data_IF_125507121721
#
_entry.id   IF_125507121721
#
_cell.length_a   1.000
_cell.length_b   1.000
_cell.length_c   1.000
_cell.angle_alpha   90.00
_cell.angle_beta   90.00
_cell.angle_gamma   90.00
#
_symmetry.space_group_name_H-M   'P 1'
#
loop_
_entity.id
_entity.type
_entity.pdbx_description
1 polymer ?
#
# COMPACT_ATOMS: atom_id res chain seq x y z
N UNK A 1 83.27 15.49 -51.18
CA UNK A 1 83.30 15.21 -52.13
C UNK A 1 81.98 14.80 -51.97
N UNK A 2 80.75 15.72 -52.61
CA UNK A 2 79.65 15.30 -52.74
C UNK A 2 78.78 15.34 -51.67
N UNK A 3 77.10 15.25 -51.69
CA UNK A 3 76.58 16.99 -52.00
C UNK A 3 75.26 16.84 -51.25
N UNK A 4 74.63 17.72 -50.93
CA UNK A 4 72.89 18.04 -51.09
C UNK A 4 72.26 17.30 -50.58
N UNK A 5 71.50 17.85 -49.44
CA UNK A 5 70.05 18.37 -49.64
C UNK A 5 68.99 17.55 -49.70
N UNK A 6 67.93 17.46 -48.69
CA UNK A 6 66.71 18.24 -48.66
C UNK A 6 65.82 17.27 -47.94
N UNK A 7 64.71 18.09 -46.60
CA UNK A 7 64.03 19.37 -47.08
C UNK A 7 63.47 18.92 -45.28
N UNK A 8 62.95 20.43 -45.04
CA UNK A 8 61.51 20.31 -44.56
C UNK A 8 61.11 19.84 -43.54
N UNK A 9 60.68 20.28 -42.06
CA UNK A 9 59.66 20.86 -40.86
C UNK A 9 58.35 19.97 -41.37
N UNK A 10 57.54 19.77 -40.31
CA UNK A 10 56.16 19.99 -40.12
C UNK A 10 55.35 19.65 -39.12
N UNK A 11 54.81 21.08 -38.57
CA UNK A 11 54.29 21.15 -37.22
C UNK A 11 53.52 20.05 -36.85
N UNK A 12 53.08 19.61 -35.65
CA UNK A 12 51.49 19.49 -35.00
C UNK A 12 51.43 18.73 -33.38
N UNK A 13 51.63 19.73 -32.95
CA UNK A 13 50.04 20.00 -31.70
C UNK A 13 50.13 18.92 -31.02
N UNK A 14 50.32 19.81 -29.53
CA UNK A 14 50.78 19.02 -27.84
C UNK A 14 48.85 18.74 -27.87
N UNK A 15 48.64 17.42 -27.63
CA UNK A 15 47.36 16.89 -27.40
C UNK A 15 47.65 16.44 -25.67
N UNK A 16 47.18 17.25 -24.45
CA UNK A 16 47.13 16.39 -23.36
C UNK A 16 45.48 15.47 -23.09
N UNK A 17 45.50 14.41 -23.41
CA UNK A 17 44.29 13.36 -23.06
C UNK A 17 44.34 13.37 -21.73
N UNK A 18 43.38 14.21 -21.47
CA UNK A 18 42.61 13.67 -19.87
C UNK A 18 41.92 12.70 -20.38
N UNK A 19 42.11 11.43 -19.68
CA UNK A 19 41.79 10.38 -18.99
C UNK A 19 40.36 10.58 -17.53
N UNK A 20 39.68 11.32 -17.58
CA UNK A 20 38.81 11.46 -17.21
C UNK A 20 37.42 10.16 -16.81
N UNK A 21 37.55 9.07 -15.38
CA UNK A 21 36.40 8.35 -15.20
C UNK A 21 35.62 9.13 -15.46
N UNK A 22 34.61 8.12 -16.16
CA UNK A 22 33.60 8.99 -16.58
C UNK A 22 32.45 8.71 -15.56
N UNK A 23 31.95 9.64 -15.02
CA UNK A 23 31.31 9.36 -13.45
C UNK A 23 29.44 9.59 -14.28
N UNK A 24 29.32 8.14 -14.13
CA UNK A 24 27.73 7.39 -14.47
C UNK A 24 26.81 8.59 -13.70
N UNK A 25 26.53 10.11 -13.88
CA UNK A 25 25.44 10.47 -13.25
C UNK A 25 24.30 9.40 -13.57
N UNK A 26 23.79 9.19 -12.96
CA UNK A 26 22.25 8.58 -12.54
C UNK A 26 21.15 9.66 -13.20
N UNK A 27 21.33 9.52 -14.39
CA UNK A 27 19.80 10.49 -14.73
C UNK A 27 18.58 9.73 -14.44
N UNK A 28 18.11 9.42 -13.79
CA UNK A 28 16.87 8.59 -13.59
C UNK A 28 16.11 9.95 -14.69
N UNK A 29 16.05 9.30 -15.73
CA UNK A 29 14.90 9.55 -16.77
C UNK A 29 13.14 9.21 -16.36
N UNK A 30 12.58 9.59 -15.47
CA UNK A 30 11.41 10.18 -14.80
C UNK A 30 10.73 10.85 -17.01
N UNK A 31 10.15 9.66 -17.22
CA UNK A 31 9.30 9.76 -18.13
C UNK A 31 8.07 11.33 -18.48
N UNK A 32 8.01 11.85 -19.61
CA UNK A 32 7.02 12.54 -19.10
C UNK A 32 5.67 12.33 -18.20
N UNK A 33 5.61 13.25 -17.50
CA UNK A 33 4.47 13.22 -16.42
C UNK A 33 3.34 13.55 -16.82
N UNK A 34 2.39 12.18 -17.13
CA UNK A 34 0.99 12.27 -17.29
C UNK A 34 0.42 13.47 -16.84
N UNK A 35 -0.04 14.25 -17.41
CA UNK A 35 -1.02 15.15 -16.61
C UNK A 35 -2.56 14.66 -16.53
N UNK A 36 -2.53 14.67 -15.25
CA UNK A 36 -4.12 14.16 -15.20
C UNK A 36 -5.02 15.27 -14.91
N UNK A 37 -6.39 15.59 -15.70
CA UNK A 37 -6.62 16.72 -15.21
C UNK A 37 -7.74 16.33 -13.90
N UNK A 38 -7.99 17.90 -13.10
CA UNK A 38 -8.12 17.72 -11.36
C UNK A 38 -9.69 18.54 -12.07
N UNK A 39 -10.99 17.98 -11.42
CA UNK A 39 -11.72 18.89 -11.91
C UNK A 39 -12.73 19.44 -10.77
N UNK A 40 -12.98 20.21 -9.86
CA UNK A 40 -13.91 20.33 -8.56
C UNK A 40 -15.27 20.30 -9.15
N UNK A 41 -15.91 20.04 -8.08
CA UNK A 41 -17.52 19.84 -8.32
C UNK A 41 -18.05 20.15 -6.97
N UNK A 42 -18.79 21.11 -6.63
CA UNK A 42 -19.87 21.36 -5.55
C UNK A 42 -20.84 20.30 -5.27
N UNK A 43 -20.57 19.89 -4.07
CA UNK A 43 -21.96 18.87 -3.83
C UNK A 43 -22.62 19.29 -2.25
N UNK A 44 -23.62 18.59 -2.30
CA UNK A 44 -24.34 18.16 -0.76
C UNK A 44 -24.81 17.04 -0.13
N UNK A 45 -23.82 17.02 0.91
CA UNK A 45 -24.15 15.22 1.45
C UNK A 45 -24.99 16.04 2.90
N UNK A 46 -25.76 15.08 2.93
CA UNK A 46 -26.91 14.71 3.67
C UNK A 46 -26.83 13.40 4.55
N UNK A 47 -27.34 13.76 6.00
CA UNK A 47 -27.30 12.68 6.86
C UNK A 47 -28.53 13.01 7.80
N UNK A 48 -29.33 11.35 8.48
CA UNK A 48 -30.62 11.91 9.33
C UNK A 48 -29.40 12.47 11.16
N UNK A 49 -30.53 12.92 11.65
CA UNK A 49 -30.50 13.63 12.65
C UNK A 49 -31.00 12.23 13.79
N UNK A 50 -31.90 11.03 13.07
CA UNK A 50 -32.60 10.32 13.69
C UNK A 50 -32.06 9.84 14.89
N UNK A 51 -32.21 9.69 16.46
CA UNK A 51 -31.53 9.12 17.07
C UNK A 51 -29.86 9.23 17.47
N UNK A 52 -29.20 10.06 16.25
CA UNK A 52 -27.67 10.29 16.40
C UNK A 52 -27.37 11.92 17.06
N UNK A 53 -26.43 12.03 17.76
CA UNK A 53 -26.20 13.42 18.04
C UNK A 53 -25.16 13.89 16.57
N UNK A 54 -25.24 15.29 16.71
CA UNK A 54 -25.01 16.20 15.53
C UNK A 54 -23.82 16.00 14.97
N UNK A 55 -22.81 15.92 15.94
CA UNK A 55 -21.24 15.49 15.52
C UNK A 55 -21.48 14.19 14.91
N UNK A 56 -22.35 12.85 15.05
CA UNK A 56 -22.34 11.93 14.22
C UNK A 56 -22.90 12.28 12.73
N UNK A 57 -24.26 12.77 12.50
CA UNK A 57 -24.46 13.32 11.48
C UNK A 57 -23.54 14.20 10.74
N UNK A 58 -23.07 15.09 11.41
CA UNK A 58 -21.96 16.01 10.67
C UNK A 58 -21.20 14.99 9.82
N UNK A 59 -20.60 14.17 10.27
CA UNK A 59 -19.50 13.22 9.27
C UNK A 59 -19.62 12.14 9.09
N UNK A 60 -21.15 11.60 9.11
CA UNK A 60 -21.87 11.13 7.65
C UNK A 60 -21.99 11.60 6.99
N UNK A 61 -22.85 12.68 6.99
CA UNK A 61 -23.14 13.58 6.01
C UNK A 61 -22.09 14.36 5.16
N UNK A 62 -21.06 14.12 5.31
CA UNK A 62 -19.63 14.59 4.60
C UNK A 62 -19.49 13.52 4.10
N UNK A 63 -19.53 12.33 4.55
CA UNK A 63 -19.10 10.95 4.05
C UNK A 63 -19.92 10.79 2.68
N UNK A 64 -21.29 11.00 2.74
CA UNK A 64 -22.14 11.30 1.55
C UNK A 64 -22.01 12.25 0.57
N UNK A 65 -21.02 13.36 1.29
CA UNK A 65 -21.64 14.32 0.22
C UNK A 65 -20.30 13.68 -0.73
N UNK A 66 -18.71 13.21 -0.40
CA UNK A 66 -17.62 12.62 -0.73
C UNK A 66 -17.97 12.05 -1.66
N UNK A 67 -18.99 10.76 -1.47
CA UNK A 67 -19.46 9.71 -1.94
C UNK A 67 -20.31 10.30 -3.45
N UNK A 68 -20.68 11.57 -2.84
CA UNK A 68 -21.80 11.70 -4.44
C UNK A 68 -20.93 12.54 -5.54
N UNK A 69 -19.83 13.57 -4.61
CA UNK A 69 -18.43 14.00 -5.59
C UNK A 69 -18.11 12.74 -6.39
N UNK A 70 -18.00 11.77 -5.95
CA UNK A 70 -16.56 10.91 -6.72
C UNK A 70 -17.46 9.98 -7.49
N UNK A 71 -18.79 9.69 -7.52
CA UNK A 71 -20.17 9.83 -8.81
C UNK A 71 -20.14 10.62 -9.77
N UNK A 72 -19.82 11.82 -9.63
CA UNK A 72 -19.96 13.13 -10.55
C UNK A 72 -18.86 12.94 -11.50
N UNK A 73 -18.32 12.21 -11.53
CA UNK A 73 -17.14 11.80 -12.59
C UNK A 73 -16.67 10.65 -12.46
N UNK A 74 -16.77 9.93 -13.77
CA UNK A 74 -16.20 8.81 -14.76
C UNK A 74 -16.81 7.46 -14.30
N UNK A 75 -18.43 7.79 -14.19
CA UNK A 75 -18.89 6.71 -13.58
C UNK A 75 -19.45 5.91 -14.90
N UNK A 76 -19.42 4.18 -14.52
CA UNK A 76 -19.63 2.98 -15.35
C UNK A 76 -20.75 2.78 -14.60
N UNK A 77 -22.03 2.66 -15.55
CA UNK A 77 -23.40 2.36 -15.50
C UNK A 77 -23.28 1.06 -15.73
N UNK A 78 -24.12 -0.22 -14.89
CA UNK A 78 -23.88 -1.44 -16.07
C UNK A 78 -25.35 -1.74 -15.48
N UNK A 79 -26.19 -2.18 -15.81
CA UNK A 79 -27.55 -2.67 -15.66
C UNK A 79 -27.65 -4.00 -15.89
N UNK A 80 -28.46 -5.03 -14.99
CA UNK A 80 -28.96 -6.21 -15.20
C UNK A 80 -30.37 -6.65 -15.50
N UNK A 81 -31.59 -6.77 -16.47
CA UNK A 81 -32.50 -6.91 -16.48
C UNK A 81 -32.47 -8.32 -16.80
N UNK A 82 -33.43 -9.08 -16.34
CA UNK A 82 -34.33 -10.10 -16.63
C UNK A 82 -35.41 -10.27 -16.80
N UNK A 83 -35.65 -10.48 -18.01
CA UNK A 83 -37.37 -10.49 -18.32
C UNK A 83 -37.74 -11.79 -17.77
N UNK A 84 -39.13 -12.52 -17.33
CA UNK A 84 -39.47 -13.52 -17.43
C UNK A 84 -41.04 -13.28 -17.76
N UNK A 85 -41.77 -14.75 -18.61
CA UNK A 85 -42.76 -14.37 -18.72
C UNK A 85 -43.76 -12.90 -19.63
N UNK A 86 -42.64 -12.15 -20.52
CA UNK A 86 -42.90 -10.56 -21.08
C UNK A 86 -42.88 -9.71 -19.78
N UNK A 87 -42.47 -10.01 -18.63
CA UNK A 87 -42.30 -9.24 -17.76
C UNK A 87 -40.92 -8.95 -17.18
N UNK A 88 -40.97 -7.57 -16.32
CA UNK A 88 -39.34 -7.56 -15.92
C UNK A 88 -39.30 -7.99 -14.29
N UNK A 89 -38.45 -8.93 -14.64
CA UNK A 89 -38.25 -9.81 -12.95
C UNK A 89 -37.32 -9.17 -12.23
N UNK A 90 -36.23 -8.78 -12.86
CA UNK A 90 -35.32 -8.11 -12.10
C UNK A 90 -34.64 -6.80 -12.98
N UNK A 91 -34.54 -5.69 -12.33
CA UNK A 91 -33.75 -4.66 -12.68
C UNK A 91 -32.65 -3.75 -11.98
N UNK A 92 -31.17 -4.45 -11.84
CA UNK A 92 -30.55 -3.66 -10.83
C UNK A 92 -29.20 -3.00 -11.66
N UNK A 93 -29.64 -2.09 -11.42
CA UNK A 93 -28.17 -1.11 -11.90
C UNK A 93 -27.20 -0.65 -10.88
N UNK A 94 -25.70 -0.86 -11.38
CA UNK A 94 -24.72 -0.66 -10.30
C UNK A 94 -23.74 0.36 -11.24
N UNK A 95 -23.53 1.76 -10.32
CA UNK A 95 -22.78 2.60 -10.31
C UNK A 95 -21.11 2.29 -9.90
N UNK A 96 -20.12 2.31 -10.89
CA UNK A 96 -18.90 1.88 -10.11
C UNK A 96 -18.21 3.65 -10.65
N UNK A 97 -17.36 4.03 -9.98
CA UNK A 97 -16.51 5.34 -10.24
C UNK A 97 -15.01 5.47 -10.01
N UNK A 98 -14.10 5.82 -10.94
CA UNK A 98 -13.00 5.88 -10.87
C UNK A 98 -12.31 6.84 -9.89
N UNK A 99 -13.04 7.65 -10.17
CA UNK A 99 -12.31 8.85 -9.51
C UNK A 99 -12.20 9.01 -7.74
N UNK A 100 -11.02 9.52 -8.03
CA UNK A 100 -10.39 9.97 -6.39
C UNK A 100 -10.25 11.56 -6.22
N UNK A 101 -11.11 11.06 -4.68
CA UNK A 101 -10.98 12.60 -4.18
C UNK A 101 -9.30 13.35 -3.95
N UNK A 102 -8.73 14.12 -4.63
CA UNK A 102 -7.37 14.78 -4.24
C UNK A 102 -7.70 16.08 -3.45
N UNK A 103 -9.08 16.22 -2.76
CA UNK A 103 -8.68 17.19 -2.09
C UNK A 103 -10.49 18.03 -1.65
N UNK A 104 -10.73 18.23 -0.79
CA UNK A 104 -12.27 19.16 -0.79
C UNK A 104 -12.26 19.98 0.85
N UNK A 105 -12.79 20.89 0.31
CA UNK A 105 -13.37 22.29 1.23
C UNK A 105 -15.05 22.32 1.68
N UNK A 106 -15.01 22.52 3.13
CA UNK A 106 -16.84 22.65 3.30
C UNK A 106 -16.63 23.91 3.16
N UNK A 107 -18.07 24.64 2.60
CA UNK A 107 -18.30 25.67 2.14
C UNK A 107 -19.52 26.68 3.22
N UNK A 108 -20.56 25.39 3.65
CA UNK A 108 -21.44 25.73 4.35
C UNK A 108 -22.15 23.99 5.04
N UNK A 109 -22.15 24.77 6.27
CA UNK A 109 -22.75 23.32 6.92
C UNK A 109 -23.51 23.99 7.91
N UNK A 110 -24.77 22.89 8.27
CA UNK A 110 -26.19 23.18 9.06
C UNK A 110 -26.82 22.42 9.56
N UNK A 111 -28.04 22.30 10.44
CA UNK A 111 -29.40 21.43 10.63
C UNK A 111 -30.01 22.14 9.76
N UNK A 112 -30.80 21.03 8.87
CA UNK A 112 -32.16 21.55 8.33
C UNK A 112 -33.00 20.80 8.73
N UNK A 113 -34.24 21.68 8.60
CA UNK A 113 -35.46 20.83 8.97
C UNK A 113 -36.22 19.87 7.59
N UNK A 114 -36.61 19.02 8.12
CA UNK A 114 -37.34 18.16 7.18
C UNK A 114 -37.89 18.84 5.54
N UNK A 115 -37.74 18.93 5.06
CA UNK A 115 -38.45 19.28 3.58
C UNK A 115 -39.98 19.08 3.83
N UNK A 116 -40.17 20.16 3.00
CA UNK A 116 -41.71 20.30 3.16
C UNK A 116 -42.78 19.44 2.65
N UNK A 117 -42.43 18.30 1.79
CA UNK A 117 -43.18 17.23 1.49
C UNK A 117 -42.95 15.90 2.68
N UNK A 118 -41.67 16.20 3.47
CA UNK A 118 -41.62 15.03 4.59
C UNK A 118 -42.44 15.08 5.79
N UNK A 119 -42.57 16.17 5.56
CA UNK A 119 -43.70 16.95 6.80
C UNK A 119 -44.80 16.39 6.83
N UNK A 120 -45.53 15.29 5.83
CA UNK A 120 -46.68 15.11 5.74
C UNK A 120 -46.69 13.20 5.92
N UNK A 121 -47.65 13.23 6.54
CA UNK A 121 -47.90 11.42 6.59
C UNK A 121 -48.71 10.59 5.27
N UNK A 122 -48.60 9.46 5.27
CA UNK A 122 -49.11 8.45 4.55
C UNK A 122 -50.46 8.91 3.97
N UNK A 123 -51.35 9.90 4.95
CA UNK A 123 -52.73 10.29 4.47
C UNK A 123 -52.23 12.19 4.03
N UNK A 124 -51.41 12.57 4.07
CA UNK A 124 -51.33 13.88 3.30
C UNK A 124 -51.61 14.84 4.84
N UNK A 125 -51.48 14.34 5.99
CA UNK A 125 -51.65 15.34 7.08
C UNK A 125 -50.42 15.79 7.41
N UNK A 126 -50.53 17.07 7.84
CA UNK A 126 -49.07 17.37 8.37
C UNK A 126 -48.81 17.04 9.81
N UNK A 127 -47.70 16.22 9.93
CA UNK A 127 -47.18 16.03 11.15
C UNK A 127 -46.83 17.24 11.66
N UNK A 128 -47.55 17.61 13.49
CA UNK A 128 -47.12 18.44 13.97
C UNK A 128 -46.91 17.97 15.28
N UNK A 129 -46.54 16.84 15.35
CA UNK A 129 -46.01 16.37 16.62
C UNK A 129 -44.29 16.67 16.58
N UNK A 130 -43.57 17.72 17.19
CA UNK A 130 -42.21 18.47 17.69
C UNK A 130 -41.67 17.37 17.69
N UNK A 131 -41.83 16.07 18.37
CA UNK A 131 -40.77 14.36 18.31
C UNK A 131 -40.43 14.01 17.13
N UNK A 132 -41.90 14.25 16.29
CA UNK A 132 -41.41 13.50 14.88
C UNK A 132 -41.00 14.72 14.20
N UNK A 133 -41.01 15.54 14.26
CA UNK A 133 -40.17 16.63 12.79
C UNK A 133 -38.74 16.51 13.35
N UNK A 134 -38.10 16.63 14.73
CA UNK A 134 -36.79 16.89 15.22
C UNK A 134 -36.12 14.95 14.41
N UNK A 135 -37.10 14.13 14.57
CA UNK A 135 -36.42 12.92 13.86
C UNK A 135 -36.26 12.89 12.69
N UNK A 136 -36.78 13.91 12.05
CA UNK A 136 -36.44 14.53 10.51
C UNK A 136 -35.73 15.03 10.00
N UNK A 137 -35.42 16.26 11.52
CA UNK A 137 -34.24 16.76 10.78
C UNK A 137 -33.16 16.25 10.49
N UNK A 138 -32.07 16.85 9.05
CA UNK A 138 -31.29 16.46 8.43
C UNK A 138 -29.99 17.19 8.78
N UNK A 139 -28.53 16.63 8.71
CA UNK A 139 -27.42 17.41 8.68
C UNK A 139 -26.79 17.67 7.78
N UNK A 140 -26.60 19.03 7.15
CA UNK A 140 -26.26 19.10 5.62
C UNK A 140 -24.79 19.91 5.56
N UNK A 141 -23.67 19.04 4.59
CA UNK A 141 -22.85 19.82 4.25
C UNK A 141 -22.63 19.96 2.48
N UNK A 142 -22.16 21.31 2.02
CA UNK A 142 -22.08 21.57 1.23
C UNK A 142 -20.32 21.99 0.54
N UNK A 143 -19.85 21.41 0.11
CA UNK A 143 -18.35 20.76 -0.24
C UNK A 143 -18.06 21.12 -1.40
N UNK A 144 -16.77 21.75 -1.67
CA UNK A 144 -15.73 21.83 -2.92
C UNK A 144 -15.25 20.78 -2.59
N UNK A 145 -15.14 19.52 -3.98
CA UNK A 145 -14.54 18.22 -3.50
C UNK A 145 -13.93 18.52 -5.30
N UNK A 146 -12.48 18.29 -5.22
CA UNK A 146 -11.71 18.18 -6.20
C UNK A 146 -11.17 16.62 -6.43
N UNK A 147 -11.53 16.41 -7.41
CA UNK A 147 -11.28 14.85 -8.32
C UNK A 147 -10.27 15.03 -9.12
N UNK A 148 -9.54 13.61 -8.91
CA UNK A 148 -8.35 13.23 -9.39
C UNK A 148 -8.74 11.39 -10.71
N UNK A 149 -7.92 11.88 -11.76
CA UNK A 149 -7.85 10.52 -12.69
C UNK A 149 -6.91 9.90 -12.57
N UNK A 150 -5.61 10.68 -11.67
CA UNK A 150 -4.30 9.84 -11.63
C UNK A 150 -4.43 8.27 -10.81
N UNK A 151 -4.25 7.37 -11.31
CA UNK A 151 -3.94 6.04 -10.58
C UNK A 151 -3.05 6.41 -9.83
N UNK A 152 -2.15 7.03 -9.94
CA UNK A 152 -1.47 6.73 -8.36
C UNK A 152 -1.99 8.03 -7.63
N UNK A 153 -2.26 8.85 -7.92
CA UNK A 153 -3.01 9.60 -6.66
C UNK A 153 -3.71 8.89 -5.32
N UNK A 154 -3.83 8.79 -4.15
CA UNK A 154 -4.16 8.83 -3.20
C UNK A 154 -5.86 9.61 -2.59
N UNK A 155 -6.72 9.07 -2.18
CA UNK A 155 -8.01 9.49 -2.04
C UNK A 155 -7.53 10.78 -0.84
N UNK A 156 -7.30 12.27 -0.41
CA UNK A 156 -6.86 12.80 0.16
C UNK A 156 -7.99 13.27 1.05
N UNK A 157 -8.50 12.39 1.97
CA UNK A 157 -9.20 12.40 3.04
C UNK A 157 -9.00 12.34 4.30
N UNK A 158 -9.27 13.41 5.21
CA UNK A 158 -8.82 12.90 6.66
C UNK A 158 -9.03 11.41 7.13
N UNK A 159 -7.15 11.45 7.91
CA UNK A 159 -7.02 9.82 7.66
C UNK A 159 -5.63 9.37 6.37
N UNK A 160 -6.04 9.73 5.52
CA UNK A 160 -5.31 9.23 4.30
C UNK A 160 -3.88 8.86 4.59
N UNK A 161 -3.40 10.07 5.55
CA UNK A 161 -2.12 10.48 5.68
C UNK A 161 -1.30 9.75 6.49
N UNK A 162 -1.99 8.70 7.38
CA UNK A 162 -1.90 8.08 7.84
C UNK A 162 -0.72 6.34 6.84
N UNK A 163 -0.05 5.70 7.61
CA UNK A 163 0.82 4.91 7.39
C UNK A 163 -0.08 3.35 7.69
N UNK A 164 -0.24 2.22 7.56
CA UNK A 164 -0.82 1.07 8.24
C UNK A 164 0.50 0.67 9.09
N UNK A 165 0.20 -0.13 9.78
CA UNK A 165 1.81 -1.59 10.29
C UNK A 165 1.95 -2.31 9.60
N UNK A 166 2.85 -2.47 8.58
CA UNK A 166 3.73 -3.44 8.01
C UNK A 166 4.76 -4.40 8.90
N UNK A 167 4.25 -5.59 8.78
CA UNK A 167 5.36 -6.62 9.43
C UNK A 167 6.36 -7.09 8.11
N UNK A 168 7.64 -6.93 8.10
CA UNK A 168 8.48 -7.59 7.18
C UNK A 168 9.09 -8.20 7.90
N UNK A 169 8.72 -9.34 6.72
CA UNK A 169 9.48 -11.02 7.24
C UNK A 169 10.71 -11.00 6.85
N UNK A 170 11.13 -12.22 7.43
CA UNK A 170 12.57 -12.57 6.77
C UNK A 170 12.72 -13.11 5.28
N UNK A 171 13.35 -12.88 4.04
CA UNK A 171 13.16 -13.26 3.04
C UNK A 171 13.79 -15.04 3.21
N UNK A 172 13.18 -15.93 2.37
CA UNK A 172 13.72 -17.21 2.31
C UNK A 172 14.63 -17.34 0.95
N UNK A 173 15.00 -18.23 0.69
CA UNK A 173 15.41 -18.99 -0.51
C UNK A 173 14.97 -19.94 -1.24
N UNK A 174 14.40 -20.89 -2.47
CA UNK A 174 14.57 -21.58 -2.79
C UNK A 174 15.85 -22.31 -3.51
N UNK A 175 16.61 -21.31 -3.73
CA UNK A 175 18.27 -21.54 -4.36
C UNK A 175 19.24 -21.62 -3.62
N UNK A 176 19.44 -22.00 -2.20
CA UNK A 176 20.11 -22.13 -1.51
C UNK A 176 22.05 -22.48 -2.05
N UNK A 177 21.98 -23.28 -3.14
CA UNK A 177 23.19 -23.63 -4.06
C UNK A 177 23.14 -22.43 -4.35
N UNK A 178 22.60 -21.68 -5.29
CA UNK A 178 23.10 -20.34 -6.40
C UNK A 178 23.44 -18.88 -4.98
N UNK A 179 22.75 -19.41 -4.11
CA UNK A 179 23.36 -18.10 -3.08
C UNK A 179 24.37 -18.33 -2.16
N UNK A 180 25.10 -19.74 -2.86
CA UNK A 180 26.83 -20.10 -1.92
C UNK A 180 27.73 -19.13 -1.57
N UNK A 181 27.88 -18.31 -2.70
CA UNK A 181 28.73 -17.00 -2.63
C UNK A 181 28.03 -15.74 -2.13
N UNK A 182 27.12 -15.66 -1.35
CA UNK A 182 26.71 -14.20 -1.22
C UNK A 182 26.47 -14.46 0.31
N UNK A 183 27.32 -14.08 1.08
CA UNK A 183 26.84 -13.79 2.99
C UNK A 183 25.96 -12.45 2.99
N UNK A 184 25.42 -13.62 4.14
CA UNK A 184 24.45 -12.34 4.79
C UNK A 184 23.23 -12.06 3.57
N UNK A 185 22.84 -12.83 2.69
CA UNK A 185 21.87 -12.64 2.08
C UNK A 185 20.53 -11.94 2.45
N UNK A 186 19.87 -13.50 3.40
CA UNK A 186 18.77 -13.04 3.92
C UNK A 186 18.08 -11.76 5.11
N UNK A 187 19.28 -11.77 5.51
CA UNK A 187 19.01 -10.64 6.74
C UNK A 187 19.53 -9.29 6.05
N UNK A 188 20.74 -9.57 5.26
CA UNK A 188 21.13 -8.06 4.74
C UNK A 188 19.80 -7.76 3.52
N UNK A 189 18.96 -8.15 2.74
CA UNK A 189 18.03 -8.31 1.47
C UNK A 189 16.65 -7.55 2.55
N UNK A 190 16.50 -7.94 4.06
CA UNK A 190 15.34 -7.85 4.90
C UNK A 190 16.03 -6.19 5.32
N UNK A 191 17.03 -5.87 5.90
CA UNK A 191 17.40 -4.67 6.41
C UNK A 191 17.39 -3.75 5.42
N UNK A 192 18.09 -4.42 3.91
CA UNK A 192 17.73 -3.23 3.02
C UNK A 192 16.60 -2.63 2.51
N UNK A 193 15.48 -3.66 2.20
CA UNK A 193 14.20 -3.00 2.55
C UNK A 193 13.83 -2.28 3.73
N UNK A 194 14.06 -2.60 4.38
CA UNK A 194 13.45 -1.26 5.71
C UNK A 194 13.97 -0.62 5.80
N UNK A 195 15.26 -0.36 5.28
CA UNK A 195 16.27 1.21 5.07
C UNK A 195 15.58 1.93 4.02
N UNK A 196 15.26 1.11 2.70
CA UNK A 196 14.67 1.91 1.89
C UNK A 196 13.06 2.17 2.15
N UNK A 197 13.08 1.40 2.47
CA UNK A 197 11.30 1.82 3.27
C UNK A 197 11.42 3.07 3.51
N UNK A 198 11.81 3.41 4.47
CA UNK A 198 12.10 4.47 5.71
C UNK A 198 12.19 5.79 5.08
N UNK A 199 13.72 5.36 3.96
CA UNK A 199 13.82 6.37 3.29
C UNK A 199 12.88 7.23 1.89
N UNK A 200 12.09 6.19 1.67
CA UNK A 200 11.28 6.32 0.90
C UNK A 200 9.78 7.23 1.60
N UNK A 201 10.19 7.12 2.96
CA UNK A 201 8.88 8.16 4.16
C UNK A 201 8.48 7.15 4.66
N UNK A 202 8.41 5.55 4.68
CA UNK A 202 7.37 4.91 5.28
C UNK A 202 7.60 4.58 6.74
N UNK A 203 7.20 4.69 7.52
CA UNK A 203 7.79 4.51 8.93
C UNK A 203 6.98 3.79 9.74
N UNK A 204 5.87 3.37 9.95
CA UNK A 204 5.25 1.94 10.60
C UNK A 204 5.46 0.99 9.90
N UNK A 205 6.75 0.41 10.33
CA UNK A 205 7.14 -0.67 10.39
C UNK A 205 7.20 -1.74 11.11
N UNK A 206 7.67 -3.17 11.25
CA UNK A 206 8.00 -3.83 12.58
C UNK A 206 8.79 -4.87 11.35
N UNK A 207 10.10 -5.37 11.77
CA UNK A 207 10.55 -6.63 11.28
C UNK A 207 10.50 -8.21 11.96
N UNK A 208 10.02 -9.35 11.29
CA UNK A 208 10.15 -10.53 12.19
C UNK A 208 10.78 -11.09 11.33
N UNK A 209 11.17 -12.39 11.92
CA UNK A 209 12.26 -13.32 11.75
C UNK A 209 11.49 -14.58 11.27
N UNK A 210 10.36 -14.71 11.47
CA UNK A 210 9.60 -15.74 11.27
C UNK A 210 9.98 -16.54 10.30
N UNK A 211 10.51 -17.72 9.59
CA UNK A 211 10.17 -18.44 8.01
C UNK A 211 9.04 -19.20 7.92
N UNK A 212 8.35 -19.80 9.03
CA UNK A 212 6.81 -20.16 8.96
C UNK A 212 6.05 -20.20 8.12
N UNK A 213 6.32 -18.89 7.16
CA UNK A 213 5.23 -18.18 6.66
C UNK A 213 4.72 -18.55 5.41
N UNK A 214 5.29 -19.64 4.97
CA UNK A 214 5.35 -20.47 3.34
C UNK A 214 4.73 -21.19 3.47
N UNK A 215 3.60 -21.81 2.31
CA UNK A 215 3.41 -23.54 2.18
C UNK A 215 4.11 -24.12 0.98
N UNK A 216 4.85 -25.08 1.90
CA UNK A 216 6.10 -25.82 1.02
C UNK A 216 5.44 -26.81 0.58
N UNK A 217 4.59 -27.62 0.39
CA UNK A 217 3.18 -27.93 -0.30
C UNK A 217 3.07 -27.81 -1.60
N UNK A 218 3.01 -26.40 -1.80
CA UNK A 218 2.73 -25.55 -3.30
C UNK A 218 3.16 -24.90 -3.68
N UNK A 219 3.64 -24.26 -5.24
CA UNK A 219 4.32 -23.05 -5.54
C UNK A 219 4.27 -21.97 -4.98
N UNK A 220 5.68 -21.75 -4.07
CA UNK A 220 5.96 -20.52 -2.76
C UNK A 220 4.94 -19.82 -2.59
N UNK A 221 4.12 -19.93 -2.67
CA UNK A 221 3.29 -19.07 -2.17
C UNK A 221 2.93 -18.54 -0.29
N UNK A 222 2.91 -17.46 0.11
CA UNK A 222 2.20 -17.36 1.13
C UNK A 222 1.11 -18.25 2.02
N UNK A 223 1.65 -18.59 3.28
CA UNK A 223 0.22 -19.56 4.01
C UNK A 223 -0.60 -18.50 4.64
N UNK A 224 -1.58 -18.83 3.85
CA UNK A 224 -2.30 -18.08 4.35
C UNK A 224 -3.58 -19.01 5.65
N UNK A 225 -3.29 -19.43 5.80
CA UNK A 225 -4.02 -19.70 7.34
C UNK A 225 -4.34 -18.92 8.31
N UNK A 226 -5.91 -18.72 8.82
CA UNK A 226 -5.53 -17.55 9.98
C UNK A 226 -4.43 -18.30 11.53
N UNK A 227 -4.35 -19.65 11.02
CA UNK A 227 -3.41 -19.89 12.84
C UNK A 227 -2.19 -19.68 12.30
N UNK A 228 -1.72 -19.11 11.50
CA UNK A 228 -0.28 -18.56 11.15
C UNK A 228 0.15 -17.37 11.25
N UNK A 229 -0.99 -16.26 10.26
CA UNK A 229 -1.28 -15.18 10.27
C UNK A 229 -1.92 -14.56 11.57
N UNK A 230 -2.79 -14.93 12.12
CA UNK A 230 -2.88 -14.49 13.45
C UNK A 230 -2.28 -14.46 14.46
N UNK A 231 -1.10 -14.99 15.14
CA UNK A 231 -0.36 -14.69 16.21
C UNK A 231 0.75 -13.65 15.57
N UNK A 232 0.79 -13.62 14.49
CA UNK A 232 1.93 -12.66 13.30
C UNK A 232 0.89 -11.12 14.06
N UNK A 233 -0.32 -11.06 13.72
CA UNK A 233 -1.09 -9.77 13.79
C UNK A 233 -1.54 -9.82 15.37
N UNK A 234 -1.54 -10.79 16.22
CA UNK A 234 -1.27 -9.98 17.40
C UNK A 234 -0.18 -9.71 18.46
N UNK A 235 1.12 -10.73 17.85
CA UNK A 235 2.61 -10.15 18.17
C UNK A 235 2.96 -8.55 17.96
N UNK A 236 3.10 -8.39 16.40
CA UNK A 236 3.06 -7.43 15.43
C UNK A 236 1.92 -5.91 15.73
N UNK A 237 0.75 -6.36 15.82
CA UNK A 237 -0.04 -5.57 15.55
C UNK A 237 -0.01 -4.97 13.79
N UNK A 238 0.34 -5.34 13.40
CA UNK A 238 0.46 -5.53 11.56
C UNK A 238 -0.81 -5.28 10.53
N UNK A 239 -0.97 -4.79 10.26
CA UNK A 239 -2.45 -4.46 9.10
C UNK A 239 -1.86 -5.61 8.21
N UNK A 240 -0.85 -5.33 7.58
CA UNK A 240 -0.05 -5.90 6.07
C UNK A 240 1.16 -6.79 6.66
N UNK A 241 1.34 -7.75 5.88
CA UNK A 241 2.94 -8.74 5.72
C UNK A 241 3.23 -8.54 4.72
N UNK A 242 4.64 -8.15 4.51
CA UNK A 242 5.54 -8.04 3.16
C UNK A 242 6.52 -9.57 3.67
N UNK A 243 5.98 -10.35 2.60
CA UNK A 243 6.99 -11.54 2.53
C UNK A 243 7.87 -11.17 0.90
N UNK A 244 9.05 -11.99 1.16
CA UNK A 244 10.12 -12.16 -0.14
C UNK A 244 10.58 -12.99 0.05
N UNK A 245 10.34 -14.00 -1.64
CA UNK A 245 11.05 -14.87 -1.81
C UNK A 245 12.11 -15.15 -3.13
N UNK A 246 13.19 -15.58 -2.76
CA UNK A 246 13.96 -15.23 -3.60
C UNK A 246 13.93 -17.14 -4.20
N UNK A 247 13.90 -17.08 -5.78
CA UNK A 247 13.14 -18.15 -6.34
C UNK A 247 15.11 -18.72 -6.91
N UNK A 248 15.59 -17.79 -7.48
CA UNK A 248 16.50 -18.27 -8.10
C UNK A 248 17.51 -17.17 -7.99
N UNK A 249 18.87 -17.82 -7.91
CA UNK A 249 20.20 -16.87 -7.43
C UNK A 249 21.32 -17.59 -8.35
N UNK A 250 20.91 -18.50 -9.11
CA UNK A 250 21.56 -19.53 -10.02
C UNK A 250 22.77 -18.56 -10.96
N UNK A 251 23.64 -19.54 -10.91
CA UNK A 251 25.19 -19.10 -11.70
C UNK A 251 25.21 -20.19 -12.62
N UNK A 252 25.79 -19.56 -13.63
CA UNK A 252 26.41 -20.45 -14.71
C UNK A 252 27.17 -20.20 -15.61
N UNK A 253 28.01 -21.17 -16.48
CA UNK A 253 28.65 -20.87 -17.34
C UNK A 253 28.22 -21.06 -18.44
N UNK A 254 27.82 -20.33 -19.75
CA UNK A 254 27.61 -20.12 -20.84
C UNK A 254 28.30 -19.98 -22.13
N UNK A 255 29.93 -20.20 -21.64
CA UNK A 255 30.58 -20.34 -21.68
C UNK A 255 30.83 -21.51 -23.34
N UNK A 256 31.12 -21.52 -24.93
CA UNK A 256 31.04 -22.72 -25.31
C UNK A 256 32.03 -23.84 -24.82
N UNK A 257 31.76 -25.24 -25.13
CA UNK A 257 32.38 -26.59 -24.20
C UNK A 257 33.69 -26.19 -24.99
N UNK A 258 34.12 -25.74 -26.01
CA UNK A 258 35.18 -25.99 -26.09
C UNK A 258 36.31 -24.86 -26.03
N UNK A 259 35.75 -23.56 -25.84
CA UNK A 259 36.32 -22.78 -24.98
C UNK A 259 36.82 -23.25 -23.62
N UNK A 260 35.99 -23.77 -22.66
CA UNK A 260 36.20 -23.91 -21.66
C UNK A 260 37.10 -25.42 -21.37
N UNK A 261 36.95 -26.21 -22.87
CA UNK A 261 37.89 -27.12 -22.75
C UNK A 261 39.66 -27.15 -23.05
N UNK A 262 39.51 -25.98 -23.65
CA UNK A 262 40.71 -24.94 -23.89
C UNK A 262 41.47 -24.01 -22.98
N UNK A 263 40.39 -23.64 -21.86
CA UNK A 263 40.84 -23.24 -21.02
C UNK A 263 41.43 -23.77 -19.60
N UNK A 264 40.75 -25.52 -19.59
CA UNK A 264 41.19 -26.26 -18.31
C UNK A 264 42.54 -26.89 -19.08
N UNK A 265 42.69 -27.38 -20.51
CA UNK A 265 44.06 -27.33 -21.26
C UNK A 265 45.28 -26.54 -20.57
N UNK A 266 44.67 -25.05 -20.72
CA UNK A 266 46.35 -24.34 -20.25
C UNK A 266 46.02 -24.32 -18.54
N UNK A 267 45.67 -24.84 -17.78
CA UNK A 267 44.96 -25.03 -16.54
C UNK A 267 44.41 -23.45 -15.51
N UNK A 268 43.66 -22.98 -16.65
CA UNK A 268 42.85 -22.28 -15.76
C UNK A 268 41.25 -22.45 -15.62
N UNK A 269 40.75 -21.97 -14.57
CA UNK A 269 39.57 -22.05 -14.12
C UNK A 269 38.77 -21.51 -14.89
N UNK A 270 37.48 -22.49 -14.95
CA UNK A 270 36.10 -22.24 -15.45
C UNK A 270 34.94 -21.82 -14.70
N UNK A 271 35.20 -20.06 -14.39
CA UNK A 271 34.32 -19.90 -13.57
C UNK A 271 32.84 -19.41 -14.15
N UNK A 272 31.83 -19.20 -13.46
CA UNK A 272 30.36 -19.14 -14.01
C UNK A 272 30.68 -17.91 -14.79
N UNK A 273 30.05 -17.43 -15.74
CA UNK A 273 29.90 -15.81 -16.65
C UNK A 273 28.30 -15.39 -16.51
N UNK A 274 27.81 -16.45 -15.93
CA UNK A 274 25.91 -15.73 -16.16
C UNK A 274 25.55 -15.90 -14.52
N UNK A 275 24.24 -15.28 -14.17
CA UNK A 275 23.75 -15.24 -13.17
C UNK A 275 22.40 -14.78 -13.31
N UNK A 276 21.12 -15.69 -13.08
CA UNK A 276 19.28 -15.95 -12.88
C UNK A 276 19.37 -15.06 -11.37
N UNK A 277 18.86 -14.15 -11.21
CA UNK A 277 18.29 -13.58 -9.72
C UNK A 277 16.87 -13.62 -10.19
N UNK A 278 15.95 -14.08 -9.66
CA UNK A 278 14.21 -14.24 -9.27
C UNK A 278 13.83 -13.47 -7.91
N UNK A 279 12.80 -13.19 -7.49
CA UNK A 279 12.51 -12.96 -6.64
C UNK A 279 11.11 -12.55 -6.64
N UNK A 280 9.98 -13.27 -6.02
CA UNK A 280 9.00 -12.92 -5.89
C UNK A 280 8.25 -12.14 -4.62
N UNK A 281 7.65 -10.85 -4.48
CA UNK A 281 7.50 -10.22 -3.44
C UNK A 281 5.46 -10.16 -2.80
N UNK A 282 4.95 -10.40 -2.07
CA UNK A 282 4.25 -10.68 -1.72
C UNK A 282 3.55 -9.35 -0.65
N UNK A 283 2.89 -9.45 -0.54
CA UNK A 283 1.58 -8.38 0.59
C UNK A 283 0.53 -9.40 0.96
N UNK A 284 0.68 -9.66 2.16
CA UNK A 284 -0.73 -10.20 2.60
C UNK A 284 -1.52 -9.31 3.43
N UNK A 285 -3.14 -9.57 3.77
CA UNK A 285 -3.70 -8.67 4.59
C UNK A 285 -3.64 -9.65 5.84
N UNK A 286 -3.47 -9.05 7.00
CA UNK A 286 -3.38 -10.15 8.15
C UNK A 286 -4.94 -9.84 8.60
N UNK A 287 -5.91 -8.93 8.27
CA UNK A 287 -7.50 -8.88 8.17
C UNK A 287 -8.42 -9.79 7.48
N UNK A 288 -7.93 -9.84 6.35
CA UNK A 288 -9.15 -10.49 5.16
C UNK A 288 -8.06 -12.29 4.65
N UNK A 289 -7.07 -12.43 5.15
CA UNK A 289 -5.98 -13.48 5.29
C UNK A 289 -5.97 -13.49 3.19
N UNK A 290 -5.51 -12.31 3.08
CA UNK A 290 -5.56 -12.61 1.50
C UNK A 290 -4.37 -11.62 0.88
N UNK A 291 -4.06 -11.85 -0.53
CA UNK A 291 -2.76 -11.83 -1.25
C UNK A 291 -3.62 -10.80 -1.59
N UNK A 292 -2.76 -9.52 -1.81
CA UNK A 292 -3.21 -7.63 -1.77
C UNK A 292 -2.15 -7.42 -2.81
N UNK A 293 -1.16 -8.05 -3.28
CA UNK A 293 0.19 -7.43 -3.90
C UNK A 293 0.95 -9.13 -4.18
N UNK A 294 1.35 -9.37 -5.67
CA UNK A 294 2.43 -10.15 -5.96
C UNK A 294 2.85 -9.69 -7.55
N UNK A 295 4.33 -9.71 -7.23
CA UNK A 295 5.23 -9.06 -7.95
C UNK A 295 6.19 -9.98 -8.27
N UNK A 296 6.52 -10.79 -9.12
CA UNK A 296 7.87 -10.64 -9.59
C UNK A 296 8.69 -10.09 -10.43
N UNK A 297 9.88 -10.09 -10.12
CA UNK A 297 11.18 -9.55 -10.69
C UNK A 297 12.14 -10.27 -11.27
N UNK A 298 12.70 -10.50 -12.12
CA UNK A 298 13.95 -11.04 -12.53
C UNK A 298 14.79 -9.87 -13.73
N UNK A 299 16.19 -10.46 -13.32
CA UNK A 299 17.60 -10.69 -14.12
C UNK A 299 18.28 -11.02 -13.85
N UNK A 300 18.82 -10.88 -15.34
CA UNK A 300 19.59 -11.76 -16.05
C UNK A 300 21.18 -10.64 -16.03
N UNK A 301 22.28 -11.80 -15.37
CA UNK A 301 23.38 -10.70 -15.52
C UNK A 301 24.14 -11.67 -16.42
N UNK A 302 25.50 -11.14 -17.02
CA UNK A 302 26.70 -11.47 -18.08
C UNK A 302 28.08 -11.00 -17.42
N UNK A 303 29.37 -11.71 -17.32
CA UNK A 303 30.29 -11.82 -17.02
C UNK A 303 30.58 -11.71 -15.45
N UNK A 304 31.37 -11.21 -14.96
CA UNK A 304 31.82 -11.27 -13.44
C UNK A 304 30.69 -11.02 -12.80
N UNK A 305 29.87 -12.71 -12.14
CA UNK A 305 29.01 -12.87 -11.54
C UNK A 305 29.16 -13.09 -10.24
N UNK A 306 30.24 -13.87 -9.97
CA UNK A 306 30.82 -14.44 -8.62
C UNK A 306 31.32 -13.26 -7.19
N UNK A 307 30.29 -13.30 -6.42
CA UNK A 307 30.40 -12.27 -5.08
C UNK A 307 31.73 -12.34 -4.31
N UNK A 308 31.51 -13.32 -4.22
CA UNK A 308 32.74 -14.17 -2.79
C UNK A 308 31.65 -13.76 -1.03
N UNK A 309 32.60 -14.15 -0.34
CA UNK A 309 32.03 -14.03 1.16
C UNK A 309 32.17 -12.62 1.95
N UNK A 310 33.39 -12.49 1.24
CA UNK A 310 34.26 -11.40 2.18
C UNK A 310 33.22 -9.94 1.78
N UNK A 311 32.31 -10.11 0.57
CA UNK A 311 31.61 -8.56 0.32
C UNK A 311 30.15 -9.07 0.75
N UNK A 312 29.80 -8.99 1.78
CA UNK A 312 28.64 -9.05 2.62
C UNK A 312 27.27 -8.77 1.75
N UNK A 313 25.99 -8.71 1.83
CA UNK A 313 25.24 -8.31 1.48
C UNK A 313 24.76 -7.31 2.38
N UNK A 314 24.88 -5.75 1.85
CA UNK A 314 23.90 -5.09 2.03
C UNK A 314 25.33 -3.61 2.12
N UNK A 315 26.04 -4.02 1.99
CA UNK A 315 27.83 -3.16 2.50
C UNK A 315 27.47 -2.89 0.86
N UNK A 316 28.29 -1.39 0.65
CA UNK A 316 29.29 -0.91 -0.24
C UNK A 316 29.87 -1.61 -1.28
N UNK A 317 30.39 -2.38 -0.20
CA UNK A 317 31.41 -3.53 -1.38
C UNK A 317 30.95 -4.78 -2.58
N UNK A 318 29.41 -4.95 -1.53
CA UNK A 318 28.82 -5.71 -2.33
C UNK A 318 28.23 -5.49 -3.35
N UNK A 319 27.39 -3.61 -3.02
CA UNK A 319 26.45 -3.04 -4.30
C UNK A 319 27.59 -2.59 -5.05
N UNK A 320 28.90 -2.64 -4.92
CA UNK A 320 29.87 -2.52 -5.80
C UNK A 320 29.82 -3.34 -7.10
N UNK A 321 29.75 -4.80 -6.82
CA UNK A 321 30.14 -5.74 -7.51
C UNK A 321 28.71 -6.03 -9.03
N UNK A 322 28.89 -6.73 -10.04
CA UNK A 322 27.62 -6.52 -10.93
C UNK A 322 26.47 -7.50 -10.40
N UNK A 323 26.25 -8.35 -9.33
CA UNK A 323 25.69 -8.69 -8.69
C UNK A 323 24.93 -7.71 -7.80
N UNK A 324 26.19 -7.12 -7.35
CA UNK A 324 25.20 -6.08 -6.33
C UNK A 324 24.10 -5.12 -6.72
N UNK A 325 24.67 -4.14 -7.85
CA UNK A 325 23.75 -3.84 -8.79
C UNK A 325 22.66 -4.28 -9.14
N UNK A 326 22.41 -5.04 -9.57
CA UNK A 326 21.46 -6.03 -9.75
C UNK A 326 20.76 -5.81 -9.01
N UNK A 327 20.79 -6.43 -7.57
CA UNK A 327 19.65 -6.72 -6.16
C UNK A 327 19.63 -4.96 -5.92
N UNK A 328 20.67 -3.85 -5.86
CA UNK A 328 20.12 -2.51 -5.78
C UNK A 328 19.54 -2.20 -6.55
N UNK A 329 19.08 -2.15 -7.85
CA UNK A 329 18.06 -2.33 -8.44
C UNK A 329 16.56 -3.11 -8.59
N UNK A 330 16.79 -4.39 -8.28
CA UNK A 330 15.52 -5.07 -7.54
C UNK A 330 14.90 -4.48 -6.55
N UNK A 331 16.07 -4.23 -5.51
CA UNK A 331 15.74 -3.66 -3.24
C UNK A 331 14.76 -2.37 -4.64
N UNK A 332 15.46 -1.64 -5.31
CA UNK A 332 14.60 -0.14 -5.29
C UNK A 332 13.16 -0.70 -6.30
N UNK A 333 13.02 -1.62 -7.40
CA UNK A 333 11.81 -1.94 -8.03
C UNK A 333 10.96 -3.01 -6.97
N UNK A 334 10.98 -3.38 -5.94
CA UNK A 334 10.51 -4.08 -4.64
C UNK A 334 9.99 -3.14 -3.76
N UNK A 335 10.69 -2.08 -3.36
CA UNK A 335 10.33 -1.14 -2.17
C UNK A 335 9.34 0.05 -2.79
N UNK A 336 9.96 0.35 -3.98
CA UNK A 336 8.80 1.35 -5.45
C UNK A 336 7.33 0.82 -5.30
N UNK A 337 7.42 -0.74 -5.44
CA UNK A 337 6.15 -1.49 -5.30
C UNK A 337 5.57 -1.33 -4.54
N UNK A 338 6.29 -1.97 -3.44
CA UNK A 338 5.62 -2.00 -2.19
C UNK A 338 5.09 -0.43 -0.97
N UNK A 339 5.87 0.54 -1.26
CA UNK A 339 5.73 1.51 -0.71
C UNK A 339 4.66 2.23 -1.95
N UNK A 340 4.70 2.25 -3.06
CA UNK A 340 3.46 2.90 -4.02
C UNK A 340 1.66 2.47 -3.65
N UNK A 341 1.69 0.85 -3.58
CA UNK A 341 0.76 -0.35 -2.72
C UNK A 341 0.37 0.11 -1.63
N UNK A 342 1.24 0.56 -1.26
CA UNK A 342 0.82 0.77 0.94
C UNK A 342 0.60 2.47 1.50
N UNK A 343 1.23 2.98 0.65
CA UNK A 343 0.67 4.58 0.99
C UNK A 343 -0.86 5.06 0.35
N UNK A 344 -1.78 4.25 -0.33
CA UNK A 344 -2.57 4.55 -0.38
C UNK A 344 -3.70 3.45 -0.09
N UNK A 345 -3.07 3.12 1.41
CA UNK A 345 -3.92 2.07 2.40
C UNK A 345 -4.74 2.81 3.50
N UNK A 346 -6.10 2.50 3.60
CA UNK A 346 -6.58 3.21 4.85
C UNK A 346 -5.69 2.56 6.23
N UNK A 347 -5.73 3.09 7.29
CA UNK A 347 -5.21 2.77 8.46
C UNK A 347 -6.53 1.92 8.82
N UNK A 348 -6.33 0.67 9.32
CA UNK A 348 -7.29 -0.11 10.18
C UNK A 348 -6.81 -1.07 11.94
N UNK A 349 -7.44 -0.32 12.46
CA UNK A 349 -7.25 -1.06 13.77
C UNK A 349 -8.24 -1.16 15.00
N UNK A 350 -7.65 -1.71 16.06
CA UNK A 350 -8.87 -2.23 17.28
C UNK A 350 -8.57 -1.23 17.99
N UNK A 351 -10.05 -1.38 19.26
CA UNK A 351 -9.99 -1.02 20.16
C UNK A 351 -9.35 -2.19 21.33
N UNK A 352 -8.53 -1.85 21.71
CA UNK A 352 -7.39 -2.99 22.79
C UNK A 352 -8.49 -2.76 24.04
N UNK A 353 -8.75 -1.76 24.81
CA UNK A 353 -9.29 -2.04 26.15
C UNK A 353 -9.98 -0.31 26.29
N UNK A 354 -10.62 -0.36 27.44
CA UNK A 354 -11.84 0.66 27.82
C UNK A 354 -11.15 0.56 29.01
N UNK A 355 -11.22 2.47 28.81
CA UNK A 355 -10.71 2.86 30.83
C UNK A 355 -11.56 3.94 30.94
N UNK A 356 -13.04 4.12 31.49
CA UNK A 356 -14.09 5.09 31.68
C UNK A 356 -14.45 5.51 30.83
N UNK A 357 -13.75 7.03 30.16
CA UNK A 357 -14.05 7.49 29.05
C UNK A 357 -12.60 7.09 28.26
N UNK A 358 -11.98 6.76 28.28
CA UNK A 358 -10.12 6.85 27.47
C UNK A 358 -10.13 5.52 26.21
N UNK A 359 -10.32 5.49 25.70
CA UNK A 359 -10.45 3.94 24.31
C UNK A 359 -9.06 4.13 24.06
N UNK A 360 -9.00 3.18 24.10
CA UNK A 360 -7.34 2.49 23.83
C UNK A 360 -7.12 1.80 22.11
N UNK A 361 -6.33 2.43 21.33
CA UNK A 361 -6.32 1.54 20.09
C UNK A 361 -4.99 1.77 19.99
N UNK A 362 -4.82 0.15 18.76
CA UNK A 362 -3.24 -0.08 18.70
C UNK A 362 -3.07 1.05 17.49
N UNK A 363 -2.80 2.09 17.66
CA UNK A 363 -2.11 2.93 17.06
C UNK A 363 -1.21 3.62 17.05
N UNK A 364 0.28 3.62 16.80
CA UNK A 364 1.55 4.11 17.09
C UNK A 364 1.94 5.65 16.23
N UNK A 365 2.77 6.03 17.10
CA UNK A 365 2.85 7.59 16.89
C UNK A 365 3.75 7.21 15.16
N UNK A 366 4.36 6.17 15.21
CA UNK A 366 4.66 6.00 13.18
C UNK A 366 3.84 6.10 12.31
N UNK A 367 2.45 5.20 13.04
CA UNK A 367 1.77 5.39 11.86
C UNK A 367 1.47 6.94 11.10
N UNK A 368 2.04 8.11 11.52
CA UNK A 368 1.87 9.84 11.27
C UNK A 368 0.43 9.85 11.62
N UNK A 369 -0.26 9.79 12.79
CA UNK A 369 -1.45 9.94 13.77
C UNK A 369 -1.30 10.89 14.60
N UNK A 370 -1.57 12.00 14.76
CA UNK A 370 -1.52 13.52 15.33
C UNK A 370 -2.42 13.38 16.39
N UNK A 371 -2.44 14.29 17.73
CA UNK A 371 -3.58 14.25 18.57
C UNK A 371 -4.92 15.42 18.02
N UNK A 372 -5.72 15.28 18.40
CA UNK A 372 -6.86 16.01 17.32
C UNK A 372 -7.86 15.22 16.31
N UNK A 373 -7.00 14.14 15.78
CA UNK A 373 -7.39 13.64 14.62
C UNK A 373 -8.74 12.73 15.21
N UNK A 374 -9.81 12.33 14.03
CA UNK A 374 -10.80 11.71 13.94
C UNK A 374 -10.58 10.03 13.59
N UNK A 375 -11.40 9.46 13.93
CA UNK A 375 -11.58 7.76 13.72
C UNK A 375 -12.69 7.21 13.73
N UNK A 376 -13.25 6.75 12.94
CA UNK A 376 -14.42 5.99 12.71
C UNK A 376 -14.34 4.25 13.15
N UNK A 377 -15.34 4.67 14.05
CA UNK A 377 -15.37 2.99 14.87
C UNK A 377 -16.45 2.63 14.05
N UNK A 378 -15.86 1.12 13.84
CA UNK A 378 -17.34 -0.18 13.41
C UNK A 378 -17.66 -1.44 14.35
N UNK A 379 -18.75 -1.45 14.77
CA UNK A 379 -19.06 -2.45 15.44
C UNK A 379 -19.68 -3.83 14.65
N UNK A 380 -18.98 -5.11 15.14
CA UNK A 380 -19.66 -5.91 13.83
C UNK A 380 -21.00 -6.49 14.63
N UNK A 381 -21.60 -6.93 13.51
CA UNK A 381 -22.75 -7.00 14.05
C UNK A 381 -23.48 -8.54 13.35
N UNK A 382 -24.33 -9.09 14.28
CA UNK A 382 -24.13 -10.74 14.04
C UNK A 382 -23.29 -11.80 14.34
N UNK A 383 -23.43 -12.93 13.45
CA UNK A 383 -22.53 -14.04 13.24
C UNK A 383 -21.22 -13.34 11.80
N UNK A 384 -20.09 -14.20 11.59
CA UNK A 384 -19.83 -14.09 10.75
C UNK A 384 -20.53 -14.82 9.10
N UNK A 385 -20.92 -14.08 7.89
CA UNK A 385 -21.20 -14.27 7.17
C UNK A 385 -20.95 -15.37 6.68
N UNK A 386 -21.25 -16.46 6.52
CA UNK A 386 -20.68 -17.80 5.82
C UNK A 386 -21.37 -18.17 4.58
N UNK A 387 -20.73 -18.54 3.16
CA UNK A 387 -21.11 -19.34 1.92
C UNK A 387 -20.73 -20.24 1.64
N UNK A 388 -20.89 -21.77 1.39
CA UNK A 388 -20.92 -22.83 1.21
C UNK A 388 -19.15 -23.31 1.66
N UNK A 389 -19.47 -22.78 3.03
CA UNK A 389 -18.07 -23.67 4.09
C UNK A 389 -16.96 -22.36 3.93
N UNK A 390 -17.11 -21.48 3.14
CA UNK A 390 -16.06 -20.43 3.15
C UNK A 390 -16.60 -19.04 4.17
N UNK A 391 -15.68 -18.53 5.24
CA UNK A 391 -16.13 -17.18 5.68
C UNK A 391 -15.59 -16.01 4.95
N UNK A 392 -16.78 -15.41 4.84
CA UNK A 392 -16.99 -14.27 4.20
C UNK A 392 -16.77 -13.01 4.75
N UNK A 393 -16.35 -13.27 6.08
CA UNK A 393 -16.17 -12.25 7.40
C UNK A 393 -17.40 -11.77 7.86
N UNK A 394 -17.61 -10.55 8.58
CA UNK A 394 -18.43 -9.98 9.55
C UNK A 394 -18.89 -8.77 9.27
N UNK A 395 -20.35 -8.62 9.43
CA UNK A 395 -20.39 -7.44 8.49
C UNK A 395 -20.83 -6.19 10.06
N UNK A 396 -20.74 -4.93 9.21
CA UNK A 396 -19.55 -4.43 10.24
C UNK A 396 -20.36 -3.04 9.89
N UNK A 397 -21.00 -2.35 11.24
CA UNK A 397 -21.83 -0.92 11.04
C UNK A 397 -21.21 0.30 11.75
N UNK A 398 -21.31 1.60 11.55
CA UNK A 398 -20.49 2.91 12.16
C UNK A 398 -21.31 3.04 12.92
N UNK A 399 -20.46 2.84 14.36
CA UNK A 399 -20.86 3.26 15.83
C UNK A 399 -20.60 4.29 16.40
N UNK A 400 -19.56 5.07 15.61
CA UNK A 400 -18.94 6.25 16.72
C UNK A 400 -18.03 6.57 15.87
N UNK A 401 -17.41 7.80 16.11
CA UNK A 401 -16.29 8.39 16.50
C UNK A 401 -15.35 8.80 17.60
N UNK A 402 -13.78 8.63 17.51
CA UNK A 402 -12.92 8.79 18.47
C UNK A 402 -11.86 9.99 17.72
N UNK A 403 -11.81 10.80 18.69
CA UNK A 403 -10.82 11.99 18.95
C UNK A 403 -9.62 11.64 19.46
N UNK A 404 -8.63 11.41 19.06
CA UNK A 404 -7.38 11.18 19.62
C UNK A 404 -6.84 12.00 20.40
N UNK A 405 -6.73 11.91 21.69
CA UNK A 405 -6.30 12.84 22.67
C UNK A 405 -5.17 12.76 23.15
N UNK A 406 -4.17 11.62 22.96
CA UNK A 406 -2.82 11.33 23.32
C UNK A 406 -2.20 10.20 22.58
N UNK A 407 -0.87 10.20 22.21
CA UNK A 407 -0.30 9.07 21.18
C UNK A 407 0.88 9.24 22.20
N UNK A 408 0.82 7.53 22.02
CA UNK A 408 2.26 6.82 22.71
C UNK A 408 2.88 6.39 21.84
N UNK A 409 3.95 5.60 21.82
CA UNK A 409 5.22 5.34 21.24
C UNK A 409 4.00 3.49 20.50
N UNK A 410 3.59 3.02 20.95
CA UNK A 410 2.78 1.65 20.66
C UNK A 410 1.12 1.92 20.99
N UNK A 411 0.48 2.59 21.10
CA UNK A 411 -0.72 2.39 21.16
C UNK A 411 -1.17 4.16 21.42
N UNK A 412 -2.46 4.41 20.94
CA UNK A 412 -2.83 6.22 20.98
C UNK A 412 -4.49 5.80 22.25
N UNK A 413 -4.65 7.19 22.43
CA UNK A 413 -5.80 6.96 23.58
C UNK A 413 -6.87 8.38 22.60
N UNK A 414 -7.70 7.62 22.77
CA UNK A 414 -9.06 8.21 22.29
C UNK A 414 -10.20 8.67 23.05
N UNK A 415 -10.74 10.10 23.23
CA UNK A 415 -12.16 10.10 23.31
C UNK A 415 -13.40 10.14 22.60
N UNK A 416 -14.70 9.47 22.94
CA UNK A 416 -15.92 9.38 22.15
C UNK A 416 -16.05 10.80 21.82
N UNK A 417 -16.33 11.45 20.14
CA UNK A 417 -16.72 12.16 19.83
C UNK A 417 -17.80 12.44 19.89
N UNK A 418 -18.54 10.67 19.02
CA UNK A 418 -19.88 10.53 19.00
C UNK A 418 -19.95 9.41 18.70
N UNK A 419 -21.29 8.43 19.26
CA UNK A 419 -21.89 7.34 19.30
C UNK A 419 -23.06 6.98 19.00
N UNK A 420 -23.22 6.39 18.16
CA UNK A 420 -24.70 5.45 18.37
C UNK A 420 -24.04 3.78 18.39
N UNK A 421 -25.30 3.60 19.76
CA UNK A 421 -24.85 2.35 20.41
C UNK A 421 -23.83 2.10 21.42
N UNK A 422 -23.34 0.94 21.33
CA UNK A 422 -22.34 0.12 22.28
C UNK A 422 -20.84 0.41 21.22
N UNK A 423 -20.17 0.83 21.79
CA UNK A 423 -18.48 0.77 21.63
C UNK A 423 -17.81 -0.43 22.66
N UNK A 424 -17.39 -1.37 22.07
CA UNK A 424 -16.61 -2.19 23.02
C UNK A 424 -15.35 -2.94 22.11
N UNK A 425 -14.62 -3.39 23.19
CA UNK A 425 -13.30 -4.14 22.85
C UNK A 425 -13.11 -4.91 21.13
N UNK A 426 -12.15 -4.69 20.67
CA UNK A 426 -12.62 -5.79 19.47
C UNK A 426 -13.23 -4.62 18.59
N UNK A 427 -14.09 -3.87 18.31
CA UNK A 427 -14.51 -3.08 17.30
C UNK A 427 -13.21 -2.27 16.64
N UNK A 428 -13.91 -2.22 15.07
CA UNK A 428 -12.85 -1.99 14.31
C UNK A 428 -12.55 -0.30 14.25
N UNK A 429 -11.32 0.66 13.88
CA UNK A 429 -11.41 1.34 13.93
C UNK A 429 -10.46 1.90 13.28
N UNK A 430 -11.05 2.67 11.91
CA UNK A 430 -10.47 3.11 10.85
C UNK A 430 -10.64 4.91 10.19
N UNK A 431 -9.80 4.94 9.42
CA UNK A 431 -9.51 6.32 8.80
C UNK A 431 -10.63 6.32 7.91
N UNK A 432 -10.87 7.70 7.78
CA UNK A 432 -12.04 8.53 6.30
C UNK A 432 -11.58 7.56 5.35
#
# INVERSE_FOLDING_TARGET
MKNLATGLIFVLFTLAQLSSPAVWAETSVKGPKKEYPTRCVVVTGVASMDGVSKEFARQMAIRNGLKQASMQSNLKISSDQVVKDFMLSKDATRFTSNSKVSQFLIVEEGVQEADFNDRFDDKGIEILDEQKLKKMETYQVKMEVCLTEDPQACNNVPGNHYQPKLAIARPITTDSRGATDISNLLGGFQTELQRRLYEDGYRNMVMIEDSSLLDTTQAVAPNLSPDVLEPIREGTGAQYLLLTVIRSVSRHNDDPKLWNDFKRFYSREVHPNSRFIETDTYIVDLYNYDIVLEKRNGFDIKGDVTVGRERPFGTNAFFATNTGMVFHALLNNSTQQVYGYMRCKPVETRIIDIRGNDYVIYLSNESGAQVGDELAVYHNVGRPVRYQGNDLGLDSEPTGFLKIKRIQSRFAVGEVLAKDGLIQIGDKVRSW
#
